data_IF_283502669113
#
_entry.id   IF_283502669113
#
_cell.length_a   1.000
_cell.length_b   1.000
_cell.length_c   1.000
_cell.angle_alpha   90.00
_cell.angle_beta   90.00
_cell.angle_gamma   90.00
#
_symmetry.space_group_name_H-M   'P 1'
#
loop_
_entity.id
_entity.type
_entity.pdbx_description
1 polymer ?
#
# COMPACT_ATOMS: atom_id res chain seq x y z
N UNK A 1 -17.90 12.18 -0.58
CA UNK A 1 -17.95 10.57 0.29
C UNK A 1 -16.91 9.99 -0.40
N UNK A 2 -15.98 9.41 0.87
CA UNK A 2 -15.20 8.67 1.15
C UNK A 2 -15.82 7.31 0.31
N UNK A 3 -14.88 6.64 -0.51
CA UNK A 3 -15.70 5.50 -1.10
C UNK A 3 -14.99 4.17 -0.13
N UNK A 4 -15.70 4.00 0.87
CA UNK A 4 -15.30 2.82 2.08
C UNK A 4 -16.54 1.65 1.43
N UNK A 5 -16.05 0.16 1.55
CA UNK A 5 -17.07 -0.87 1.66
C UNK A 5 -16.48 -2.11 1.60
N UNK A 6 -17.12 -2.93 1.30
CA UNK A 6 -16.63 -4.43 1.51
C UNK A 6 -16.65 -4.83 0.20
N UNK A 7 -15.85 -5.91 -0.12
CA UNK A 7 -14.93 -6.59 -1.31
C UNK A 7 -15.36 -7.97 -1.20
N UNK A 8 -16.60 -8.88 -2.33
CA UNK A 8 -16.76 -9.74 -2.19
C UNK A 8 -15.73 -10.67 -3.25
N UNK A 9 -14.72 -11.72 -2.76
CA UNK A 9 -13.99 -11.71 -4.03
C UNK A 9 -15.01 -13.20 -4.74
N UNK A 10 -15.25 -13.03 -6.15
CA UNK A 10 -15.39 -14.40 -6.88
C UNK A 10 -14.57 -15.98 -6.58
N UNK A 11 -13.08 -15.39 -6.91
CA UNK A 11 -12.01 -16.20 -6.13
C UNK A 11 -11.36 -16.36 -5.12
N UNK A 12 -12.62 -16.96 -3.89
CA UNK A 12 -12.14 -16.75 -3.26
C UNK A 12 -10.67 -17.65 -2.58
N UNK A 13 -10.27 -18.79 -3.21
CA UNK A 13 -9.22 -19.43 -2.82
C UNK A 13 -7.67 -18.27 -3.11
N UNK A 14 -8.08 -17.84 -3.82
CA UNK A 14 -6.88 -16.66 -4.05
C UNK A 14 -6.94 -15.62 -3.06
N UNK A 15 -7.50 -15.55 -2.05
CA UNK A 15 -7.55 -14.42 -0.89
C UNK A 15 -6.81 -15.24 -0.02
N UNK A 16 -5.85 -14.93 0.53
CA UNK A 16 -4.70 -14.78 1.97
C UNK A 16 -5.28 -13.97 3.26
N UNK A 17 -6.20 -15.20 3.70
CA UNK A 17 -7.31 -14.05 4.95
C UNK A 17 -8.47 -14.89 5.28
N UNK A 18 -9.41 -13.71 5.74
CA UNK A 18 -10.85 -14.15 5.91
C UNK A 18 -11.09 -13.52 4.76
N UNK A 19 -11.64 -14.16 3.40
CA UNK A 19 -12.52 -13.73 2.28
C UNK A 19 -14.34 -12.97 2.60
N UNK A 20 -14.60 -13.55 3.60
CA UNK A 20 -15.88 -12.78 4.32
C UNK A 20 -15.60 -11.72 4.34
N UNK A 21 -14.65 -10.99 4.97
CA UNK A 21 -14.19 -9.88 5.58
C UNK A 21 -13.17 -8.51 5.15
N UNK A 22 -13.17 -8.41 3.66
CA UNK A 22 -12.31 -8.01 3.28
C UNK A 22 -12.56 -6.19 3.11
N UNK A 23 -12.16 -5.13 3.07
CA UNK A 23 -12.66 -3.97 3.29
C UNK A 23 -12.11 -3.46 2.37
N UNK A 24 -12.26 -1.82 1.43
CA UNK A 24 -11.47 -1.13 0.92
C UNK A 24 -11.65 0.22 1.42
N UNK A 25 -10.75 1.08 1.66
CA UNK A 25 -10.90 2.57 2.07
C UNK A 25 -10.87 3.32 0.97
N UNK A 26 -11.11 3.03 -0.43
CA UNK A 26 -10.70 3.70 -1.56
C UNK A 26 -11.39 3.11 -2.76
N UNK A 27 -11.92 3.39 -3.87
CA UNK A 27 -12.15 3.08 -4.78
C UNK A 27 -11.05 2.82 -5.67
N UNK A 28 -9.59 3.12 -5.81
CA UNK A 28 -8.39 2.69 -6.03
C UNK A 28 -8.08 1.14 -5.12
N UNK A 29 -8.18 0.95 -4.18
CA UNK A 29 -8.27 -0.20 -3.76
C UNK A 29 -9.16 -1.24 -4.02
N UNK A 30 -10.43 -0.58 -4.31
CA UNK A 30 -11.22 -1.76 -4.58
C UNK A 30 -11.09 -2.12 -6.29
N UNK A 31 -10.51 -1.02 -7.23
CA UNK A 31 -10.20 -1.41 -8.22
C UNK A 31 -8.87 -2.38 -8.31
N UNK A 32 -7.89 -2.07 -7.56
CA UNK A 32 -6.54 -2.97 -7.37
C UNK A 32 -7.22 -4.81 -6.63
N UNK A 33 -8.31 -4.84 -5.66
CA UNK A 33 -9.00 -6.00 -5.49
C UNK A 33 -9.72 -6.91 -6.67
N UNK A 34 -9.94 -6.05 -7.53
CA UNK A 34 -10.66 -6.66 -8.49
C UNK A 34 -9.66 -6.85 -9.47
N UNK A 35 -8.49 -6.54 -10.11
CA UNK A 35 -7.50 -6.87 -10.53
C UNK A 35 -6.90 -8.10 -9.98
N UNK A 36 -6.55 -8.09 -8.66
CA UNK A 36 -5.70 -9.39 -7.70
C UNK A 36 -7.14 -10.65 -8.04
N UNK A 37 -8.34 -10.15 -8.25
CA UNK A 37 -9.27 -11.28 -7.96
C UNK A 37 -9.18 -12.06 -9.37
N UNK A 38 -9.29 -11.32 -10.31
CA UNK A 38 -9.67 -11.00 -11.56
C UNK A 38 -8.54 -11.76 -12.51
N UNK A 39 -7.55 -11.61 -12.18
CA UNK A 39 -5.86 -11.72 -12.98
C UNK A 39 -5.67 -13.01 -12.60
N UNK A 40 -5.74 -14.42 -13.81
CA UNK A 40 -4.81 -15.59 -13.50
C UNK A 40 -3.96 -15.61 -13.06
N UNK A 41 -2.49 -14.15 -13.78
CA UNK A 41 -1.27 -14.34 -12.69
C UNK A 41 -0.88 -14.23 -11.52
N UNK A 42 -1.78 -13.99 -10.66
CA UNK A 42 -2.26 -13.81 -9.34
C UNK A 42 -2.47 -15.15 -8.41
N UNK A 43 -1.64 -15.41 -8.23
CA UNK A 43 -2.04 -16.31 -7.65
C UNK A 43 -2.63 -16.67 -5.45
N UNK A 44 -1.75 -15.76 -5.16
CA UNK A 44 -2.55 -15.35 -3.86
C UNK A 44 -2.40 -13.67 -3.70
N UNK A 45 -3.34 -13.33 -2.87
CA UNK A 45 -3.17 -11.92 -2.00
C UNK A 45 -4.37 -11.47 -1.07
N UNK A 46 -3.43 -10.63 -0.22
CA UNK A 46 -4.34 -10.18 1.06
C UNK A 46 -4.30 -8.80 1.17
N UNK A 47 -5.03 -8.44 2.06
CA UNK A 47 -5.27 -6.38 2.56
C UNK A 47 -5.31 -6.75 3.69
N UNK A 48 -4.39 -5.67 4.30
CA UNK A 48 -4.27 -5.30 5.32
C UNK A 48 -3.68 -6.59 6.68
N UNK A 49 -3.21 -7.39 6.15
CA UNK A 49 -2.70 -9.08 6.65
C UNK A 49 -1.81 -8.63 7.43
N UNK A 50 -0.59 -8.10 6.77
CA UNK A 50 0.86 -8.00 6.97
C UNK A 50 1.25 -6.83 8.15
N UNK A 51 1.76 -7.22 8.98
CA UNK A 51 2.52 -6.40 9.83
C UNK A 51 3.74 -5.65 9.58
N UNK A 52 4.27 -4.82 9.42
CA UNK A 52 5.53 -4.28 9.94
C UNK A 52 5.73 -3.66 10.36
N UNK A 53 6.66 -3.85 12.08
CA UNK A 53 7.47 -2.58 12.51
C UNK A 53 8.34 -1.74 12.24
N UNK A 54 8.17 -0.35 12.57
CA UNK A 54 8.32 0.95 12.56
C UNK A 54 8.92 1.89 13.57
N UNK A 55 9.65 2.66 13.54
CA UNK A 55 10.03 3.27 14.61
C UNK A 55 9.82 4.46 14.21
N UNK A 56 8.79 5.17 14.62
CA UNK A 56 7.99 6.80 14.08
C UNK A 56 9.41 7.70 14.74
N UNK A 57 9.51 7.98 13.84
CA UNK A 57 10.63 8.93 13.84
C UNK A 57 10.40 10.56 14.83
N UNK A 58 9.09 10.37 15.27
CA UNK A 58 8.47 11.71 16.06
C UNK A 58 8.52 11.28 17.72
N UNK A 59 8.23 10.39 17.93
CA UNK A 59 7.92 10.09 18.86
C UNK A 59 8.83 8.78 19.79
N UNK A 60 10.06 7.82 18.53
CA UNK A 60 11.32 7.29 18.85
C UNK A 60 10.60 5.80 19.45
N UNK A 61 8.92 5.44 18.99
CA UNK A 61 8.58 4.13 19.50
C UNK A 61 8.72 3.31 18.39
N UNK A 62 8.44 1.61 18.77
CA UNK A 62 7.45 1.03 17.50
C UNK A 62 6.43 1.30 17.35
N UNK A 63 5.97 1.30 16.09
CA UNK A 63 4.32 1.43 16.07
C UNK A 63 4.43 0.24 14.26
N UNK A 64 3.01 -0.02 14.36
CA UNK A 64 2.73 -1.10 13.56
C UNK A 64 2.32 -0.09 12.53
N UNK A 65 2.76 -1.10 11.24
CA UNK A 65 2.72 -0.45 9.53
C UNK A 65 1.98 -1.72 9.17
N UNK A 66 0.47 -1.72 8.35
CA UNK A 66 -0.07 -2.28 7.51
C UNK A 66 -0.56 -1.69 6.16
N UNK A 67 0.59 -2.32 5.34
CA UNK A 67 0.58 -2.16 4.13
C UNK A 67 -0.82 -2.27 3.63
N UNK A 68 -1.14 -1.67 2.31
CA UNK A 68 -2.77 -2.21 1.60
C UNK A 68 -2.91 -3.29 0.86
N UNK A 69 -1.78 -4.00 0.28
CA UNK A 69 -2.00 -5.40 -0.28
C UNK A 69 -0.60 -6.03 0.40
N UNK A 70 -0.57 -7.10 -0.06
CA UNK A 70 0.46 -8.53 -0.20
C UNK A 70 -0.10 -9.11 -1.57
N UNK A 71 1.01 -9.60 -2.48
CA UNK A 71 0.28 -10.53 -3.88
C UNK A 71 1.57 -10.98 -4.19
N UNK A 72 1.36 -12.58 -4.06
CA UNK A 72 2.12 -13.54 -5.07
C UNK A 72 1.25 -13.44 -6.69
N UNK A 73 2.62 -13.41 -7.39
CA UNK A 73 2.07 -13.62 -8.60
C UNK A 73 3.16 -14.33 -9.31
N UNK A 74 2.65 -15.05 -10.29
CA UNK A 74 3.25 -16.60 -11.42
C UNK A 74 3.30 -15.26 -12.31
N UNK A 75 5.43 -15.81 -12.80
CA UNK A 75 5.76 -14.73 -14.41
C UNK A 75 5.62 -15.88 -15.18
N UNK A 76 5.54 -14.95 -16.31
CA UNK A 76 5.66 -16.23 -17.38
C UNK A 76 6.60 -17.17 -17.76
N UNK A 77 7.48 -16.90 -17.23
CA UNK A 77 9.14 -17.91 -17.20
C UNK A 77 8.45 -19.08 -16.00
N UNK A 78 7.58 -19.12 -15.18
CA UNK A 78 7.08 -20.24 -14.43
C UNK A 78 7.53 -19.45 -12.80
N UNK A 79 8.32 -18.76 -12.89
CA UNK A 79 8.89 -18.29 -11.08
C UNK A 79 8.07 -17.13 -10.26
N UNK A 80 7.80 -17.31 -9.21
CA UNK A 80 6.65 -16.51 -8.26
C UNK A 80 7.76 -15.29 -7.78
N UNK A 81 7.08 -13.85 -7.97
CA UNK A 81 7.17 -13.20 -7.02
C UNK A 81 6.26 -12.36 -6.28
N UNK A 82 6.63 -11.98 -5.05
CA UNK A 82 5.69 -11.66 -3.99
C UNK A 82 6.44 -10.13 -4.02
N UNK A 83 5.25 -9.34 -3.51
CA UNK A 83 4.88 -7.95 -3.35
C UNK A 83 4.63 -7.66 -2.21
N UNK A 84 4.75 -6.41 -1.73
CA UNK A 84 4.16 -5.24 -0.60
C UNK A 84 3.90 -4.55 -1.53
N UNK A 85 2.50 -4.18 -1.37
CA UNK A 85 1.89 -3.31 -2.42
C UNK A 85 1.35 -2.28 -1.61
N UNK A 86 1.49 -1.02 -1.96
CA UNK A 86 0.80 0.61 -1.33
C UNK A 86 0.11 1.20 -2.44
N UNK A 87 -1.10 1.51 -2.19
CA UNK A 87 -2.01 2.59 -3.03
C UNK A 87 -2.19 4.05 -2.23
N UNK A 88 -1.79 4.44 -3.30
CA UNK A 88 -1.67 6.42 -3.04
C UNK A 88 -1.54 7.68 -3.96
N UNK A 89 -1.77 8.24 -3.81
CA UNK A 89 -2.14 9.31 -5.24
C UNK A 89 -0.75 9.18 -5.07
N UNK A 90 0.20 10.26 -6.20
CA UNK A 90 1.51 10.32 -6.89
C UNK A 90 1.84 11.47 -6.00
N UNK A 91 1.14 12.26 -5.64
CA UNK A 91 1.05 13.80 -4.60
C UNK A 91 1.51 13.65 -3.75
N UNK A 92 1.14 12.11 -3.27
CA UNK A 92 1.68 11.72 -1.79
C UNK A 92 3.07 10.65 -1.55
N UNK A 93 3.34 10.79 -2.69
CA UNK A 93 4.79 10.00 -2.96
C UNK A 93 5.66 10.88 -3.36
N UNK A 94 5.71 12.10 -2.87
CA UNK A 94 6.70 13.35 -2.85
C UNK A 94 6.84 13.97 -2.20
N UNK A 95 7.81 14.57 -1.73
CA UNK A 95 7.77 15.52 -0.29
C UNK A 95 6.84 16.84 -0.65
N UNK A 96 6.27 17.45 0.25
CA UNK A 96 5.08 18.83 0.26
C UNK A 96 6.58 19.72 0.07
N UNK A 97 6.02 20.69 -1.30
CA UNK A 97 6.69 22.19 -1.35
C UNK A 97 6.65 22.85 -0.57
N UNK A 98 7.03 23.73 -0.14
CA UNK A 98 6.88 25.16 0.60
C UNK A 98 6.30 26.13 -0.22
N UNK A 99 5.41 26.51 0.52
CA UNK A 99 4.40 27.67 -0.16
C UNK A 99 5.03 28.86 -0.06
N UNK A 100 5.55 29.61 -1.47
CA UNK A 100 6.14 30.74 -1.89
C UNK A 100 6.06 32.15 -0.95
N UNK A 101 4.58 31.90 -0.22
CA UNK A 101 5.06 33.05 0.68
C UNK A 101 3.78 33.31 1.80
N UNK A 102 3.97 32.69 2.26
CA UNK A 102 3.71 32.32 4.07
C UNK A 102 4.32 32.01 4.86
N UNK A 103 4.51 32.60 6.60
CA UNK A 103 5.35 31.59 7.27
C UNK A 103 4.95 30.33 7.13
N UNK A 104 5.59 29.09 7.32
CA UNK A 104 5.67 28.13 7.23
C UNK A 104 4.19 27.96 8.17
N UNK A 105 3.31 27.21 7.14
CA UNK A 105 1.98 27.26 7.71
C UNK A 105 1.81 25.92 8.57
N UNK A 106 1.03 26.06 10.19
CA UNK A 106 0.87 24.78 10.39
C UNK A 106 0.49 23.67 9.87
N UNK A 107 0.10 23.68 8.26
CA UNK A 107 -0.48 22.67 7.48
C UNK A 107 0.27 21.96 6.55
N UNK A 108 1.57 22.82 6.36
CA UNK A 108 3.16 22.59 6.21
C UNK A 108 3.56 22.10 7.10
N UNK A 109 3.59 22.00 8.06
CA UNK A 109 4.55 21.50 8.95
C UNK A 109 3.82 20.19 9.76
N UNK A 110 2.15 19.88 9.17
CA UNK A 110 1.33 18.44 9.21
C UNK A 110 1.45 17.81 8.33
N UNK A 111 1.76 18.39 6.87
CA UNK A 111 2.34 17.86 5.99
C UNK A 111 3.36 17.01 5.84
N UNK A 112 4.49 17.86 6.17
CA UNK A 112 5.82 17.08 6.56
C UNK A 112 6.06 16.31 7.53
N UNK A 113 5.18 16.29 8.72
CA UNK A 113 5.18 15.24 9.58
C UNK A 113 4.53 13.84 9.02
N UNK A 114 3.16 13.96 8.41
CA UNK A 114 2.92 12.69 7.77
C UNK A 114 3.56 12.35 6.74
N UNK A 115 4.43 12.90 6.28
CA UNK A 115 5.60 12.41 5.16
C UNK A 115 6.78 11.79 5.94
N UNK A 116 7.38 12.29 7.15
CA UNK A 116 8.22 12.08 7.79
C UNK A 116 7.75 10.27 8.28
N UNK A 117 6.62 10.37 8.65
CA UNK A 117 5.85 8.66 9.57
C UNK A 117 5.82 7.79 8.06
N UNK A 118 5.77 8.66 6.76
CA UNK A 118 5.10 7.18 5.77
C UNK A 118 6.86 6.64 5.19
N UNK A 119 7.88 7.91 5.05
CA UNK A 119 8.99 7.81 4.82
C UNK A 119 10.24 6.70 5.81
N UNK A 120 9.63 6.77 7.09
CA UNK A 120 10.26 5.83 7.90
C UNK A 120 9.14 4.34 8.10
N UNK A 121 7.36 4.54 7.62
CA UNK A 121 7.42 2.71 7.31
C UNK A 121 7.36 2.53 5.77
N UNK A 122 7.99 3.08 4.70
CA UNK A 122 8.01 2.71 3.72
C UNK A 122 10.30 1.86 3.99
N UNK A 123 10.74 2.77 4.25
CA UNK A 123 12.13 2.46 4.80
C UNK A 123 11.68 0.75 5.84
N UNK A 124 11.00 0.70 6.68
CA UNK A 124 10.97 -0.45 7.43
C UNK A 124 10.29 -1.37 6.72
N UNK A 125 9.52 -1.37 4.90
CA UNK A 125 8.99 -1.69 4.68
C UNK A 125 9.91 -2.66 3.26
N UNK A 126 10.72 -1.92 2.68
CA UNK A 126 12.00 -2.40 2.28
C UNK A 126 12.70 -2.86 2.49
N UNK A 127 13.42 -2.71 3.93
CA UNK A 127 13.84 -4.00 4.83
C UNK A 127 13.36 -5.05 4.60
N UNK A 128 12.01 -5.11 5.34
CA UNK A 128 11.37 -6.34 5.62
C UNK A 128 11.06 -7.00 4.33
N UNK A 129 11.00 -6.87 3.26
CA UNK A 129 11.01 -6.96 1.71
C UNK A 129 12.06 -8.23 1.25
N UNK A 130 13.35 -7.17 1.61
CA UNK A 130 14.60 -7.59 1.02
C UNK A 130 15.10 -8.64 1.43
N UNK A 131 14.75 -9.05 3.04
CA UNK A 131 15.13 -10.04 4.03
C UNK A 131 14.06 -10.90 3.75
N UNK A 132 12.81 -10.78 2.95
CA UNK A 132 12.06 -12.15 2.66
C UNK A 132 12.01 -11.91 0.93
N UNK A 133 12.55 -11.72 0.16
CA UNK A 133 13.46 -11.56 -0.97
C UNK A 133 12.11 -10.98 -1.76
N UNK A 134 11.38 -10.23 -1.13
CA UNK A 134 10.10 -9.77 -1.70
C UNK A 134 10.26 -8.26 -2.00
N UNK A 135 9.19 -7.64 -3.35
CA UNK A 135 9.12 -5.97 -3.85
C UNK A 135 8.46 -5.59 -2.98
N UNK A 136 8.83 -3.91 -2.59
CA UNK A 136 8.00 -3.01 -2.69
C UNK A 136 7.34 -2.16 -3.72
N UNK A 137 6.13 -2.01 -3.97
CA UNK A 137 5.19 -1.43 -5.07
C UNK A 137 4.53 -0.27 -4.76
N UNK A 138 4.62 0.32 -5.04
CA UNK A 138 3.57 1.57 -5.11
C UNK A 138 3.24 2.42 -6.53
N UNK A 139 1.27 1.69 -6.18
CA UNK A 139 0.33 1.71 -7.08
C UNK A 139 -0.15 3.21 -6.81
N UNK A 140 -0.07 4.15 -7.89
CA UNK A 140 -0.35 5.39 -8.29
C UNK A 140 -1.90 5.40 -8.91
N UNK A 141 -2.90 6.22 -9.42
CA UNK A 141 -3.50 7.02 -10.46
C UNK A 141 -3.15 6.27 -11.95
N UNK A 142 -1.53 6.27 -12.24
CA UNK A 142 -0.90 6.42 -13.18
C UNK A 142 -0.79 4.49 -14.23
N UNK A 143 -0.96 3.96 -12.98
CA UNK A 143 -1.04 2.55 -13.32
C UNK A 143 -2.47 2.04 -13.34
N UNK A 144 -2.79 2.60 -12.32
CA UNK A 144 -4.73 2.09 -12.50
C UNK A 144 -5.42 2.83 -13.00
N UNK A 145 -5.82 3.89 -14.00
CA UNK A 145 -5.95 4.31 -14.63
C UNK A 145 -5.64 4.11 -16.31
N UNK A 146 -4.22 3.90 -16.62
CA UNK A 146 -3.79 3.22 -17.89
C UNK A 146 -4.86 2.43 -18.36
N UNK A 147 -4.83 2.81 -19.95
CA UNK A 147 -5.93 1.86 -20.63
C UNK A 147 -4.80 0.97 -21.23
#
# INVERSE_FOLDING_TARGET
MAYKGKFKPKNRDKYKGNPTNIIYRSLWERRFMVYCDSNNSVVKWSSEEIVIPYRSPFDKRIHKYYPDFWVKIKKHDGTFETSIIEVKPKSQTIPPKPRLNKRKSGRYLLEMKRYGVNEAKWKAATTFCEYKNWKVKIITEDQLLSK
#
